data_IF_635500967207
#
_entry.id   IF_635500967207
#
_cell.length_a   1.000
_cell.length_b   1.000
_cell.length_c   1.000
_cell.angle_alpha   90.00
_cell.angle_beta   90.00
_cell.angle_gamma   90.00
#
_symmetry.space_group_name_H-M   'P 1'
#
loop_
_entity.id
_entity.type
_entity.pdbx_description
1 polymer ?
#
# COMPACT_ATOMS: atom_id res chain seq x y z
N UNK A 1 18.72 39.52 43.33
CA UNK A 1 19.11 38.16 43.06
C UNK A 1 17.83 37.80 42.46
N UNK A 2 18.59 38.06 40.79
CA UNK A 2 17.33 37.93 39.37
C UNK A 2 17.65 36.33 39.48
N UNK A 3 17.08 34.92 39.38
CA UNK A 3 17.01 34.02 38.74
C UNK A 3 16.60 34.24 37.57
N UNK A 4 17.14 33.66 36.67
CA UNK A 4 17.69 33.67 34.87
C UNK A 4 16.95 32.27 34.72
N UNK A 5 15.16 31.73 34.92
CA UNK A 5 15.07 30.54 34.45
C UNK A 5 16.00 30.13 33.29
N UNK A 6 16.59 29.53 32.95
CA UNK A 6 16.80 28.85 31.40
C UNK A 6 15.80 27.86 31.56
N UNK A 7 15.18 28.23 30.78
CA UNK A 7 14.31 27.21 29.86
C UNK A 7 15.08 26.21 28.89
N UNK A 8 15.32 25.16 29.50
CA UNK A 8 16.11 24.28 28.60
C UNK A 8 15.14 23.26 27.77
N UNK A 9 14.50 23.68 26.49
CA UNK A 9 13.97 23.31 25.84
C UNK A 9 14.44 22.44 24.97
N UNK A 10 13.90 20.67 25.66
CA UNK A 10 14.98 19.96 25.48
C UNK A 10 13.73 19.39 23.49
N UNK A 11 14.26 19.96 22.75
CA UNK A 11 14.43 19.26 21.14
C UNK A 11 14.08 18.03 21.49
N UNK A 12 13.28 17.25 22.23
CA UNK A 12 12.88 15.70 21.15
C UNK A 12 12.63 16.16 19.63
N UNK A 13 13.65 15.42 19.62
CA UNK A 13 13.79 14.91 18.24
C UNK A 13 13.09 13.60 18.18
N UNK A 14 11.77 13.68 17.77
CA UNK A 14 10.72 12.53 17.87
C UNK A 14 11.72 12.00 16.37
N UNK A 15 12.30 11.20 16.47
CA UNK A 15 12.14 10.39 15.16
C UNK A 15 11.23 9.73 15.45
N UNK A 16 10.73 10.35 14.38
CA UNK A 16 9.92 9.70 13.30
C UNK A 16 10.65 8.92 12.31
N UNK A 17 10.68 7.99 13.22
CA UNK A 17 10.39 6.32 12.01
C UNK A 17 9.76 7.05 11.48
N UNK A 18 10.02 6.62 10.18
CA UNK A 18 8.48 6.74 9.12
C UNK A 18 8.16 5.55 9.05
N UNK A 19 6.56 5.44 9.75
CA UNK A 19 6.29 4.38 10.05
C UNK A 19 5.19 4.56 8.71
N UNK A 20 5.79 3.63 7.33
CA UNK A 20 5.31 3.55 6.68
C UNK A 20 3.83 3.59 6.64
N UNK A 21 3.53 4.79 6.63
CA UNK A 21 1.81 5.12 6.39
C UNK A 21 0.88 3.97 5.48
N UNK A 22 0.98 2.60 5.64
CA UNK A 22 0.44 1.80 4.83
C UNK A 22 -1.15 2.51 4.58
N UNK A 23 -1.80 2.49 3.11
CA UNK A 23 -2.72 2.99 2.67
C UNK A 23 -3.42 1.97 2.79
N UNK A 24 -4.03 1.81 3.73
CA UNK A 24 -5.36 1.17 4.49
C UNK A 24 -7.05 1.15 3.81
N UNK A 25 -7.12 0.93 3.06
CA UNK A 25 -8.87 1.11 2.92
C UNK A 25 -9.72 -0.24 2.87
N UNK A 26 -10.79 -0.06 3.05
CA UNK A 26 -11.71 -1.57 3.51
C UNK A 26 -12.78 -0.92 2.45
N UNK A 27 -13.60 -1.72 1.12
CA UNK A 27 -14.10 -2.00 0.92
C UNK A 27 -15.19 -3.01 1.18
N UNK A 28 -14.66 -4.00 1.71
CA UNK A 28 -15.84 -4.57 2.16
C UNK A 28 -15.41 -4.67 3.59
N UNK A 29 -16.34 -4.99 4.74
CA UNK A 29 -16.01 -5.52 6.25
C UNK A 29 -14.70 -6.40 6.51
N UNK A 30 -15.01 -7.70 5.57
CA UNK A 30 -14.32 -8.51 5.36
C UNK A 30 -12.70 -8.79 4.42
N UNK A 31 -12.38 -7.81 4.00
CA UNK A 31 -11.52 -7.39 2.78
C UNK A 31 -10.65 -6.61 3.15
N UNK A 32 -9.24 -6.27 3.81
CA UNK A 32 -8.57 -5.43 3.94
C UNK A 32 -7.31 -5.51 3.18
N UNK A 33 -7.67 -4.17 2.21
CA UNK A 33 -6.43 -4.07 1.58
C UNK A 33 -5.30 -3.09 1.40
N UNK A 34 -3.97 -2.99 1.10
CA UNK A 34 -2.94 -2.74 1.58
C UNK A 34 -2.14 -2.14 0.73
N UNK A 35 -1.76 -1.18 0.33
CA UNK A 35 -1.11 -0.96 -1.08
C UNK A 35 -0.02 -0.01 -0.76
N UNK A 36 1.59 -0.41 -2.01
CA UNK A 36 2.32 0.24 -1.98
C UNK A 36 3.21 0.38 -3.29
N UNK A 37 4.02 1.91 -3.45
CA UNK A 37 4.46 1.78 -4.72
C UNK A 37 6.14 2.35 -4.37
N UNK A 38 6.57 1.48 -4.98
CA UNK A 38 7.73 1.65 -5.22
C UNK A 38 8.92 1.72 -6.32
N UNK A 39 9.93 3.07 -6.31
CA UNK A 39 10.87 3.02 -7.75
C UNK A 39 11.57 1.89 -7.40
N UNK A 40 12.00 1.13 -8.09
CA UNK A 40 13.45 0.21 -8.41
C UNK A 40 14.22 0.79 -9.66
N UNK A 41 15.08 0.53 -10.29
CA UNK A 41 16.04 1.13 -10.88
C UNK A 41 15.82 0.79 -12.18
N UNK A 42 14.90 -0.22 -13.06
CA UNK A 42 14.39 0.30 -14.37
C UNK A 42 12.64 -0.21 -14.02
N UNK A 43 11.88 0.05 -12.88
CA UNK A 43 10.87 -0.11 -13.20
C UNK A 43 10.08 0.37 -11.59
N UNK A 44 8.43 0.49 -11.57
CA UNK A 44 8.45 0.53 -9.94
C UNK A 44 7.64 -0.80 -9.96
N UNK A 45 7.53 -1.30 -8.38
CA UNK A 45 6.99 -2.43 -7.96
C UNK A 45 5.81 -1.97 -7.06
N UNK A 46 4.53 -2.29 -7.57
CA UNK A 46 3.48 -2.10 -6.79
C UNK A 46 3.07 -3.02 -5.75
N UNK A 47 3.01 -3.28 -4.49
CA UNK A 47 3.17 -4.30 -3.82
C UNK A 47 1.33 -4.28 -2.92
N UNK A 48 0.71 -5.36 -2.94
CA UNK A 48 -0.95 -5.61 -2.91
C UNK A 48 -0.81 -6.21 -1.95
N UNK A 49 -1.40 -6.21 -0.74
CA UNK A 49 -1.90 -7.55 0.36
C UNK A 49 -2.87 -6.90 0.65
N UNK A 50 -3.51 -7.99 0.80
CA UNK A 50 -4.97 -8.17 1.35
C UNK A 50 -5.12 -9.53 2.57
N UNK A 51 -5.60 -9.14 3.40
CA UNK A 51 -5.84 -9.68 4.97
C UNK A 51 -7.60 -9.79 4.62
N UNK A 52 -7.93 -11.28 4.91
CA UNK A 52 -9.47 -11.52 5.12
C UNK A 52 -8.91 -13.20 5.29
N UNK A 53 -10.13 -13.44 5.95
CA UNK A 53 -10.36 -14.90 6.28
C UNK A 53 -10.57 -15.82 5.22
N UNK A 54 -11.81 -15.09 4.43
CA UNK A 54 -12.54 -16.23 3.31
C UNK A 54 -12.23 -15.36 1.89
N UNK A 55 -11.33 -14.96 1.47
CA UNK A 55 -10.64 -14.43 0.70
C UNK A 55 -9.04 -14.32 -0.11
N UNK A 56 -8.87 -14.70 -0.99
CA UNK A 56 -7.33 -14.70 -1.38
C UNK A 56 -7.02 -14.46 -2.78
N UNK A 57 -5.96 -13.72 -2.95
CA UNK A 57 -5.86 -13.45 -4.24
C UNK A 57 -5.15 -14.71 -5.21
N UNK A 58 -5.75 -14.95 -6.49
CA UNK A 58 -4.82 -16.08 -7.40
C UNK A 58 -3.21 -15.87 -7.51
N UNK A 59 -2.90 -17.02 -7.83
CA UNK A 59 -1.48 -17.14 -7.76
C UNK A 59 -0.94 -16.52 -8.50
N UNK A 60 -1.20 -16.00 -9.92
CA UNK A 60 -1.10 -14.50 -10.83
C UNK A 60 -2.18 -13.78 -11.03
N UNK A 61 -2.47 -12.78 -9.98
CA UNK A 61 -3.81 -11.89 -10.30
C UNK A 61 -3.22 -10.85 -11.19
N UNK A 62 -4.68 -10.67 -11.79
CA UNK A 62 -5.02 -9.74 -12.73
C UNK A 62 -5.50 -8.24 -12.18
N UNK A 63 -5.09 -7.02 -12.34
CA UNK A 63 -5.17 -5.96 -11.20
C UNK A 63 -5.40 -4.48 -12.65
N UNK A 64 -6.66 -3.98 -12.64
CA UNK A 64 -7.39 -3.10 -13.46
C UNK A 64 -7.47 -2.02 -12.10
N UNK A 65 -6.68 -1.34 -13.03
CA UNK A 65 -6.75 0.39 -12.27
C UNK A 65 -7.45 1.50 -12.81
N UNK A 66 -8.37 1.88 -12.63
CA UNK A 66 -9.09 2.97 -13.38
C UNK A 66 -8.75 4.12 -13.02
N UNK A 67 -8.23 5.28 -13.31
CA UNK A 67 -7.64 7.05 -12.92
C UNK A 67 -8.52 7.73 -12.99
N UNK A 68 -8.59 8.94 -12.16
CA UNK A 68 -9.77 9.62 -12.23
C UNK A 68 -10.15 10.46 -13.59
N UNK A 69 -8.97 9.92 -14.37
CA UNK A 69 -8.66 10.78 -16.21
C UNK A 69 -9.55 9.87 -16.66
N UNK A 70 -9.54 8.80 -16.42
CA UNK A 70 -10.21 7.85 -17.49
C UNK A 70 -9.27 6.64 -18.24
N UNK A 71 -7.86 7.22 -17.76
CA UNK A 71 -6.68 6.32 -18.19
C UNK A 71 -6.82 4.99 -17.42
N UNK A 72 -6.18 3.63 -17.91
CA UNK A 72 -6.42 2.58 -17.67
C UNK A 72 -5.03 1.88 -17.54
N UNK A 73 -4.81 1.17 -16.18
CA UNK A 73 -3.50 0.46 -15.96
C UNK A 73 -3.83 -0.92 -16.11
N UNK A 74 -3.91 -1.88 -16.59
CA UNK A 74 -3.84 -3.27 -16.47
C UNK A 74 -2.65 -4.25 -16.57
N UNK A 75 -2.47 -4.91 -15.12
CA UNK A 75 -1.10 -5.38 -14.93
C UNK A 75 -1.54 -6.75 -14.22
N UNK A 76 -0.51 -7.77 -14.85
CA UNK A 76 -0.60 -9.19 -13.78
C UNK A 76 0.36 -9.72 -12.70
N UNK A 77 0.02 -9.73 -11.41
CA UNK A 77 1.13 -10.11 -10.42
C UNK A 77 1.38 -11.07 -10.30
N UNK A 78 2.54 -11.46 -9.47
CA UNK A 78 2.67 -12.42 -8.83
C UNK A 78 2.38 -13.23 -6.98
N UNK A 79 1.86 -14.10 -6.76
CA UNK A 79 1.77 -14.10 -4.93
C UNK A 79 3.33 -14.60 -4.70
N UNK A 80 3.22 -13.67 -3.45
CA UNK A 80 4.86 -13.85 -3.16
C UNK A 80 5.09 -14.80 -1.34
N UNK A 81 3.52 -14.39 -0.56
CA UNK A 81 3.27 -14.87 0.34
C UNK A 81 2.34 -15.45 0.58
N UNK A 82 1.37 -16.34 1.27
CA UNK A 82 -0.07 -16.66 1.43
C UNK A 82 -0.01 -17.83 2.62
N UNK A 83 0.85 -16.73 3.44
CA UNK A 83 0.79 -17.99 4.72
C UNK A 83 -0.22 -17.06 5.75
N UNK A 84 -0.75 -17.85 6.62
CA UNK A 84 -1.74 -17.38 7.77
C UNK A 84 -0.96 -16.89 8.24
N UNK A 85 -1.30 -15.70 8.97
CA UNK A 85 -0.81 -14.88 10.20
C UNK A 85 -1.57 -15.89 11.34
N UNK A 86 -0.71 -16.09 12.45
CA UNK A 86 -0.98 -16.76 13.56
C UNK A 86 -0.55 -15.44 14.35
N UNK A 87 -1.55 -14.79 14.86
CA UNK A 87 -1.83 -13.95 15.75
C UNK A 87 -1.78 -14.41 17.33
N UNK A 88 -0.43 -14.74 18.06
CA UNK A 88 -0.23 -15.08 19.30
C UNK A 88 -0.60 -13.96 20.00
N UNK A 89 -1.71 -13.77 20.12
CA UNK A 89 -2.50 -13.11 21.35
C UNK A 89 -3.51 -13.91 21.93
N UNK A 90 -2.87 -14.15 23.34
CA UNK A 90 -3.82 -15.04 24.52
C UNK A 90 -5.34 -15.49 23.93
N UNK A 91 -4.88 -16.61 23.67
CA UNK A 91 -6.29 -17.51 24.64
C UNK A 91 -7.80 -17.60 23.73
N UNK A 92 -7.66 -16.49 22.69
CA UNK A 92 -9.06 -16.70 21.74
C UNK A 92 -8.49 -16.68 20.44
N UNK A 93 -8.77 -17.74 19.72
CA UNK A 93 -8.40 -18.26 18.17
C UNK A 93 -9.00 -17.05 17.45
N UNK A 94 -9.02 -15.78 17.65
CA UNK A 94 -9.68 -15.29 16.30
C UNK A 94 -9.01 -15.41 14.98
N UNK A 95 -9.90 -16.46 14.84
CA UNK A 95 -10.17 -16.36 13.19
C UNK A 95 -8.55 -15.98 12.36
N UNK A 96 -8.17 -17.02 11.95
CA UNK A 96 -6.66 -17.08 11.27
C UNK A 96 -7.15 -15.86 9.87
N UNK A 97 -6.68 -14.95 10.11
CA UNK A 97 -6.58 -13.93 8.89
C UNK A 97 -5.62 -13.79 8.04
N UNK A 98 -6.04 -14.56 7.22
CA UNK A 98 -4.94 -15.42 5.70
C UNK A 98 -4.88 -14.00 5.35
N UNK A 99 -3.20 -13.87 5.09
CA UNK A 99 -2.55 -12.17 4.65
C UNK A 99 -2.24 -13.26 2.96
N UNK A 100 -2.62 -12.73 1.87
CA UNK A 100 -1.99 -12.68 0.39
C UNK A 100 -1.37 -11.48 0.27
N UNK A 101 -0.11 -11.55 -0.40
CA UNK A 101 0.66 -10.37 -0.66
C UNK A 101 1.05 -10.61 -2.18
N UNK A 102 0.91 -9.81 -3.25
CA UNK A 102 0.69 -9.63 -4.49
C UNK A 102 2.11 -8.47 -4.85
N UNK A 103 3.11 -8.92 -6.07
CA UNK A 103 3.71 -7.75 -6.65
C UNK A 103 3.63 -7.58 -8.12
N UNK A 104 3.18 -6.82 -8.26
CA UNK A 104 3.04 -5.72 -9.42
C UNK A 104 4.38 -5.04 -9.99
N UNK A 105 4.96 -5.64 -11.50
CA UNK A 105 5.77 -5.06 -11.62
C UNK A 105 5.38 -4.12 -12.91
N UNK A 106 5.17 -3.16 -12.88
CA UNK A 106 5.00 -1.87 -13.97
C UNK A 106 6.01 -0.89 -13.96
N UNK A 107 6.26 -0.34 -14.87
CA UNK A 107 6.97 0.70 -16.03
C UNK A 107 7.14 1.84 -14.90
N UNK A 108 8.03 2.81 -15.44
CA UNK A 108 7.82 4.11 -14.61
C UNK A 108 7.25 4.90 -15.08
N UNK A 109 6.40 5.10 -16.80
CA UNK A 109 5.33 5.72 -17.07
C UNK A 109 3.93 5.00 -16.61
N UNK A 110 3.91 3.65 -16.33
CA UNK A 110 2.54 3.49 -15.94
C UNK A 110 2.79 3.82 -14.41
N UNK A 111 3.93 4.44 -13.38
CA UNK A 111 3.60 4.78 -11.61
C UNK A 111 3.35 6.25 -12.26
N UNK A 112 3.74 6.94 -13.28
CA UNK A 112 3.05 8.21 -13.49
C UNK A 112 1.43 8.51 -13.44
N UNK A 113 0.89 7.48 -13.76
CA UNK A 113 -0.65 7.79 -14.41
C UNK A 113 -1.01 7.81 -12.93
N UNK A 114 -0.39 7.15 -11.61
CA UNK A 114 -1.08 7.56 -10.32
C UNK A 114 -0.90 9.02 -9.89
N UNK A 115 -0.64 9.77 -10.60
CA UNK A 115 -0.84 11.27 -10.75
C UNK A 115 -2.23 12.00 -10.67
N UNK A 116 -2.72 11.53 -12.15
CA UNK A 116 -3.93 11.32 -11.97
C UNK A 116 -5.09 11.16 -10.95
N UNK A 117 -4.71 10.25 -9.61
CA UNK A 117 -5.62 9.70 -8.53
C UNK A 117 -6.02 8.32 -9.07
N UNK A 118 -6.92 7.37 -8.61
CA UNK A 118 -7.50 6.33 -8.50
C UNK A 118 -8.92 6.71 -8.47
N UNK A 119 -9.59 6.13 -9.26
CA UNK A 119 -11.07 6.10 -9.40
C UNK A 119 -11.54 4.76 -8.84
N UNK A 120 -10.87 3.74 -9.61
CA UNK A 120 -11.48 2.55 -9.79
C UNK A 120 -10.42 1.46 -9.38
N UNK A 121 -10.65 0.07 -8.45
CA UNK A 121 -9.78 -0.73 -8.19
C UNK A 121 -10.65 -2.27 -8.73
N UNK A 122 -10.06 -2.96 -9.51
CA UNK A 122 -10.85 -4.44 -9.37
C UNK A 122 -9.49 -5.28 -9.74
N UNK A 123 -9.62 -6.35 -8.68
CA UNK A 123 -8.30 -7.39 -8.37
C UNK A 123 -8.72 -8.55 -8.55
N UNK A 124 -8.64 -9.73 -9.23
CA UNK A 124 -8.70 -11.07 -9.37
C UNK A 124 -8.44 -11.96 -7.95
N UNK A 125 -9.41 -11.52 -6.88
CA UNK A 125 -8.95 -12.86 -6.05
C UNK A 125 -10.24 -13.81 -5.75
N UNK A 126 -9.81 -14.68 -4.23
CA UNK A 126 -10.77 -15.92 -4.61
C UNK A 126 -11.74 -16.03 -3.23
N UNK A 127 -13.21 -16.35 -3.12
CA UNK A 127 -14.01 -16.95 -4.09
C UNK A 127 -14.00 -15.64 -5.16
N UNK A 128 -14.24 -14.73 -4.94
CA UNK A 128 -15.16 -13.44 -5.48
C UNK A 128 -13.84 -12.34 -5.81
N UNK A 129 -14.04 -11.75 -6.89
CA UNK A 129 -12.75 -10.71 -7.20
C UNK A 129 -13.59 -9.23 -5.65
N UNK A 130 -12.38 -8.38 -6.07
CA UNK A 130 -12.07 -7.42 -5.39
C UNK A 130 -12.63 -6.63 -5.95
N UNK A 131 -13.77 -5.72 -5.80
CA UNK A 131 -13.68 -4.07 -6.60
C UNK A 131 -14.22 -3.23 -5.67
N UNK A 132 -13.62 -1.76 -6.14
CA UNK A 132 -13.96 -0.33 -5.62
C UNK A 132 -13.85 0.63 -6.34
N UNK A 133 -14.79 1.70 -6.13
CA UNK A 133 -14.62 2.90 -6.71
C UNK A 133 -15.14 3.96 -6.05
N UNK A 134 -13.97 4.93 -6.00
CA UNK A 134 -14.13 6.63 -5.34
C UNK A 134 -14.57 7.27 -5.89
N UNK A 135 -15.30 8.59 -5.30
CA UNK A 135 -16.02 9.38 -6.11
C UNK A 135 -14.79 10.88 -6.66
N UNK A 136 -14.33 10.57 -5.29
CA UNK A 136 -12.24 11.44 -5.25
C UNK A 136 -11.13 10.84 -4.96
N UNK A 137 -10.15 11.17 -5.57
CA UNK A 137 -8.86 10.37 -5.54
C UNK A 137 -8.73 10.36 -3.69
N UNK A 138 -8.54 8.89 -2.80
CA UNK A 138 -8.06 9.08 -1.67
C UNK A 138 -6.97 8.01 -1.34
N UNK A 139 -6.35 7.57 -2.53
CA UNK A 139 -5.14 6.78 -2.99
C UNK A 139 -4.62 6.89 -3.59
N UNK A 140 -4.54 7.17 -4.63
CA UNK A 140 -3.23 7.50 -6.03
C UNK A 140 -2.56 8.47 -5.64
N UNK A 141 -2.99 9.58 -5.62
CA UNK A 141 -1.79 10.85 -4.64
C UNK A 141 -1.34 10.25 -3.65
N UNK A 142 -1.68 9.61 -2.15
CA UNK A 142 -0.40 9.02 -1.98
C UNK A 142 0.59 8.06 -2.25
N UNK A 143 0.02 7.10 -2.91
CA UNK A 143 0.96 6.16 -3.84
C UNK A 143 2.02 6.99 -4.59
N UNK A 144 1.48 7.65 -5.47
CA UNK A 144 2.60 8.85 -6.51
C UNK A 144 3.70 9.52 -5.51
N UNK A 145 2.82 9.44 -4.34
CA UNK A 145 4.15 10.51 -3.49
C UNK A 145 5.12 9.21 -3.09
N UNK A 146 4.48 8.68 -2.64
CA UNK A 146 6.01 7.37 -1.78
C UNK A 146 6.66 6.85 -3.45
N UNK A 147 6.06 6.53 -4.25
CA UNK A 147 7.06 6.47 -5.20
C UNK A 147 7.99 7.60 -5.92
N UNK A 148 8.10 8.85 -5.71
CA UNK A 148 9.18 9.69 -5.93
C UNK A 148 9.56 9.52 -4.17
N UNK A 149 9.10 9.79 -3.35
CA UNK A 149 10.09 9.84 -1.88
C UNK A 149 10.95 8.31 -2.47
N UNK A 150 10.74 6.85 -2.49
CA UNK A 150 11.51 6.29 -2.78
C UNK A 150 12.44 6.03 -3.72
N UNK A 151 12.20 7.21 -4.85
CA UNK A 151 12.97 7.52 -6.17
C UNK A 151 14.40 8.24 -5.82
N UNK A 152 13.71 9.35 -5.18
CA UNK A 152 14.75 9.99 -4.29
C UNK A 152 15.97 9.74 -3.27
N UNK A 153 14.66 8.93 -2.57
CA UNK A 153 15.96 8.24 -1.63
C UNK A 153 17.52 7.07 -1.86
N UNK A 154 16.91 6.58 -3.33
CA UNK A 154 17.92 5.76 -4.33
C UNK A 154 18.82 6.64 -4.63
N UNK A 155 18.27 8.04 -4.97
CA UNK A 155 19.62 9.40 -5.80
C UNK A 155 20.25 9.24 -4.74
N UNK A 156 20.07 9.38 -3.44
CA UNK A 156 21.13 9.92 -2.62
C UNK A 156 21.85 8.63 -1.62
N UNK A 157 21.38 7.29 -2.39
CA UNK A 157 22.56 6.57 -1.37
C UNK A 157 23.58 6.01 -2.73
N UNK A 158 23.33 6.80 -3.63
CA UNK A 158 24.87 5.91 -4.91
C UNK A 158 26.15 7.34 -4.25
#
# INVERSE_FOLDING_TARGET
MRYKSIILTLLMAVNCGALKAQVVFTSDPHVFLDMNLEAKEKSALLTVTTRSADYRMKTFPKMTITMMNDSVLETTGMIRNSAPIMSDVGGNVDKEHLMSKALFHITPHQAELFKAGIKRIEIQMQPYNFEHEWKSDELGAKLYERYVESKTHRMFKK
#
